data_IF_630460741173
#
_entry.id   IF_630460741173
#
_cell.length_a   1.000
_cell.length_b   1.000
_cell.length_c   1.000
_cell.angle_alpha   90.00
_cell.angle_beta   90.00
_cell.angle_gamma   90.00
#
_symmetry.space_group_name_H-M   'P 1'
#
loop_
_entity.id
_entity.type
_entity.pdbx_description
1 polymer ?
#
# COMPACT_ATOMS: atom_id res chain seq x y z
N UNK A 1 -40.60 9.05 -5.79
CA UNK A 1 -39.38 9.63 -5.83
C UNK A 1 -39.02 8.51 -7.07
N UNK A 2 -38.95 9.61 -8.06
CA UNK A 2 -38.15 8.29 -8.89
C UNK A 2 -36.55 7.93 -8.80
N UNK A 3 -36.41 6.77 -8.78
CA UNK A 3 -34.64 6.31 -9.08
C UNK A 3 -34.32 6.62 -10.01
N UNK A 4 -33.50 7.54 -9.92
CA UNK A 4 -31.97 7.32 -11.21
C UNK A 4 -31.25 6.35 -11.04
N UNK A 5 -30.91 5.17 -11.56
CA UNK A 5 -29.70 4.49 -11.58
C UNK A 5 -28.90 4.64 -12.81
N UNK A 6 -27.67 4.54 -12.09
CA UNK A 6 -26.16 4.42 -12.37
C UNK A 6 -25.63 2.92 -12.99
N UNK A 7 -25.59 2.56 -14.24
CA UNK A 7 -24.62 0.75 -13.71
C UNK A 7 -23.10 1.26 -14.60
N UNK A 8 -22.07 0.91 -14.02
CA UNK A 8 -20.67 1.29 -14.18
C UNK A 8 -20.48 -0.43 -14.15
N UNK A 9 -18.79 -0.47 -14.75
CA UNK A 9 -17.86 -1.58 -14.19
C UNK A 9 -17.90 -1.88 -13.02
N UNK A 10 -17.37 -2.86 -12.45
CA UNK A 10 -16.98 -3.08 -11.09
C UNK A 10 -16.02 -1.77 -10.83
N UNK A 11 -15.29 -1.03 -10.03
CA UNK A 11 -14.62 -0.19 -9.67
C UNK A 11 -13.22 -0.98 -9.05
N UNK A 12 -12.51 -0.41 -8.91
CA UNK A 12 -11.32 -0.95 -8.06
C UNK A 12 -10.86 0.25 -7.16
N UNK A 13 -10.36 0.18 -6.00
CA UNK A 13 -9.53 0.80 -5.21
C UNK A 13 -8.09 1.38 -4.85
N UNK A 14 -7.70 2.26 -5.85
CA UNK A 14 -6.61 2.48 -5.71
C UNK A 14 -5.66 2.77 -4.54
N UNK A 15 -6.10 2.86 -3.44
CA UNK A 15 -5.49 3.29 -2.43
C UNK A 15 -5.91 3.08 -0.91
N UNK A 16 -5.86 1.81 -0.24
CA UNK A 16 -6.93 1.61 0.63
C UNK A 16 -6.01 0.90 2.23
N UNK A 17 -6.49 1.19 3.10
CA UNK A 17 -6.44 1.08 4.50
C UNK A 17 -6.82 -0.11 5.47
N UNK A 18 -6.52 -1.26 5.41
CA UNK A 18 -7.45 -2.29 5.79
C UNK A 18 -7.14 -2.81 7.45
N UNK A 19 -5.67 -2.07 7.50
CA UNK A 19 -5.47 -2.61 9.25
C UNK A 19 -5.17 -4.11 9.67
N UNK A 20 -5.09 -4.37 10.76
CA UNK A 20 -5.06 -5.86 11.00
C UNK A 20 -5.93 -6.41 11.97
N UNK A 21 -5.71 -8.29 12.09
CA UNK A 21 -6.60 -8.37 13.43
C UNK A 21 -8.32 -8.09 13.15
N UNK A 22 -8.68 -7.90 14.33
CA UNK A 22 -10.24 -7.70 13.94
C UNK A 22 -10.68 -6.22 13.71
N UNK A 23 -9.78 -5.61 13.11
CA UNK A 23 -10.05 -4.15 12.10
C UNK A 23 -10.27 -4.52 10.91
N UNK A 24 -9.21 -5.58 10.71
CA UNK A 24 -9.11 -6.14 9.19
C UNK A 24 -10.17 -6.81 8.76
N UNK A 25 -11.47 -7.75 10.07
CA UNK A 25 -12.12 -8.46 9.73
C UNK A 25 -13.38 -7.79 9.77
N UNK A 26 -12.92 -6.36 10.42
CA UNK A 26 -14.26 -5.44 10.49
C UNK A 26 -14.31 -5.03 9.00
N UNK A 27 -13.51 -4.26 8.50
CA UNK A 27 -13.58 -3.30 7.35
C UNK A 27 -13.34 -4.00 6.17
N UNK A 28 -12.72 -5.20 5.64
CA UNK A 28 -12.44 -5.99 4.48
C UNK A 28 -13.55 -6.21 4.19
N UNK A 29 -14.92 -6.68 4.35
CA UNK A 29 -16.10 -6.75 3.67
C UNK A 29 -16.47 -5.82 2.64
N UNK A 30 -16.61 -4.77 3.37
CA UNK A 30 -17.11 -3.49 3.36
C UNK A 30 -16.39 -3.27 1.57
N UNK A 31 -14.97 -3.29 1.39
CA UNK A 31 -14.59 -3.07 -0.10
C UNK A 31 -14.91 -3.99 -0.76
N UNK A 32 -14.33 -5.29 -0.16
CA UNK A 32 -14.76 -6.56 -0.56
C UNK A 32 -16.24 -6.63 -1.78
N UNK A 33 -17.12 -6.46 -1.24
CA UNK A 33 -18.53 -6.29 -1.59
C UNK A 33 -18.61 -5.37 -3.49
N UNK A 34 -17.74 -4.25 -2.80
CA UNK A 34 -18.56 -3.32 -4.19
C UNK A 34 -16.46 -3.30 -4.74
N UNK A 35 -15.74 -3.21 -4.57
CA UNK A 35 -14.28 -3.45 -5.49
C UNK A 35 -13.79 -4.38 -5.99
N UNK A 36 -13.28 -5.00 -6.89
CA UNK A 36 -12.86 -5.87 -7.58
C UNK A 36 -10.90 -6.10 -7.27
N UNK A 37 -10.50 -4.84 -7.41
CA UNK A 37 -9.34 -5.26 -6.61
C UNK A 37 -8.79 -3.89 -5.90
N UNK A 38 -7.99 -3.62 -4.95
CA UNK A 38 -7.79 -2.50 -4.59
C UNK A 38 -5.85 -2.85 -3.70
N UNK A 39 -5.51 -1.14 -4.37
CA UNK A 39 -4.14 -1.08 -3.92
C UNK A 39 -3.80 -1.12 -1.94
N UNK A 40 -3.34 -1.99 -1.80
CA UNK A 40 -2.97 -1.88 -0.35
C UNK A 40 -2.33 -1.56 0.26
N UNK A 41 -1.87 -0.48 1.07
CA UNK A 41 -1.32 0.41 1.61
C UNK A 41 -0.04 -0.44 2.71
N UNK A 42 1.00 -0.43 2.98
CA UNK A 42 1.45 -1.22 3.72
C UNK A 42 2.02 -0.72 5.20
N UNK A 43 1.11 0.28 5.61
CA UNK A 43 2.14 1.34 6.78
C UNK A 43 1.19 0.45 8.16
N UNK A 44 1.48 -0.93 8.48
CA UNK A 44 0.74 -1.69 9.64
C UNK A 44 1.99 -1.35 10.81
N UNK A 45 1.92 -1.63 11.81
CA UNK A 45 2.65 -1.59 13.29
C UNK A 45 3.22 -3.28 13.64
N UNK A 46 4.54 -3.89 12.97
CA UNK A 46 5.22 -2.83 11.87
C UNK A 46 5.09 -2.81 10.97
N UNK A 47 5.87 -1.79 10.27
CA UNK A 47 5.57 -1.95 8.37
C UNK A 47 5.47 -3.03 7.89
N UNK A 48 5.44 -3.45 6.60
CA UNK A 48 5.34 -4.16 5.62
C UNK A 48 6.52 -4.15 4.90
N UNK A 49 7.92 -4.70 4.82
CA UNK A 49 8.99 -4.07 4.00
C UNK A 49 9.56 -5.59 3.11
N UNK A 50 8.70 -6.16 3.49
CA UNK A 50 9.06 -7.74 2.68
C UNK A 50 8.14 -8.16 2.34
N UNK A 51 8.99 -8.71 1.17
CA UNK A 51 7.51 -9.33 0.32
C UNK A 51 7.41 -10.89 1.25
N UNK A 52 7.66 -11.57 1.78
CA UNK A 52 7.52 -12.50 3.34
C UNK A 52 6.68 -11.80 3.78
N UNK A 53 6.33 -10.71 4.36
CA UNK A 53 5.09 -10.43 5.05
C UNK A 53 4.38 -10.13 4.84
N UNK A 54 4.40 -9.35 2.97
CA UNK A 54 3.22 -9.08 2.08
C UNK A 54 2.24 -10.36 1.84
N UNK A 55 3.37 -11.36 1.46
CA UNK A 55 2.76 -12.54 1.11
C UNK A 55 1.62 -13.16 2.84
N UNK A 56 2.06 -12.77 3.68
CA UNK A 56 1.56 -13.23 5.41
C UNK A 56 0.23 -12.60 4.99
N UNK A 57 0.67 -10.97 5.03
CA UNK A 57 -0.42 -9.92 5.06
C UNK A 57 -1.72 -9.76 4.15
N UNK A 58 -1.67 -10.94 2.83
CA UNK A 58 -2.40 -11.07 1.80
C UNK A 58 -3.16 -12.04 2.22
N UNK A 59 -2.37 -13.74 3.00
CA UNK A 59 -3.26 -14.46 3.37
C UNK A 59 -4.82 -13.99 4.21
N UNK A 60 -3.76 -13.29 5.85
CA UNK A 60 -5.09 -12.86 6.52
C UNK A 60 -5.82 -11.74 6.01
N UNK A 61 -5.45 -10.97 4.85
CA UNK A 61 -6.95 -9.94 3.95
C UNK A 61 -7.92 -11.14 3.12
N UNK A 62 -7.39 -12.39 2.58
CA UNK A 62 -8.09 -13.38 1.46
C UNK A 62 -8.50 -14.27 2.68
N UNK A 63 -8.43 -14.60 3.97
CA UNK A 63 -8.86 -15.37 5.31
C UNK A 63 -9.79 -14.61 5.26
N UNK A 64 -9.99 -13.16 5.94
CA UNK A 64 -11.18 -11.67 6.43
C UNK A 64 -12.05 -11.43 5.00
N UNK A 65 -11.52 -11.60 3.59
CA UNK A 65 -13.26 -11.62 2.65
C UNK A 65 -14.26 -12.66 2.52
N UNK A 66 -15.27 -12.08 2.64
CA UNK A 66 -16.30 -13.46 2.52
C UNK A 66 -16.13 -13.95 1.04
N UNK A 67 -16.13 -15.22 1.57
CA UNK A 67 -16.17 -16.56 0.19
C UNK A 67 -16.82 -16.11 -1.16
N UNK A 68 -18.11 -15.52 -0.68
CA UNK A 68 -18.93 -15.08 -1.56
C UNK A 68 -18.61 -13.49 -2.46
N UNK A 69 -17.36 -13.21 -2.49
CA UNK A 69 -16.62 -11.73 -2.76
C UNK A 69 -15.64 -12.44 -3.92
N UNK A 70 -15.40 -11.92 -4.61
CA UNK A 70 -14.21 -12.05 -5.63
C UNK A 70 -13.61 -10.41 -5.14
N UNK A 71 -12.41 -10.87 -4.51
CA UNK A 71 -11.49 -9.54 -4.62
C UNK A 71 -9.97 -9.87 -4.49
N UNK A 72 -9.55 -9.02 -4.89
CA UNK A 72 -8.00 -8.73 -5.04
C UNK A 72 -7.50 -7.58 -4.57
N UNK A 73 -6.56 -8.28 -3.40
CA UNK A 73 -5.33 -7.39 -2.47
C UNK A 73 -4.75 -7.20 -3.52
N UNK A 74 -3.72 -6.00 -4.04
CA UNK A 74 -2.48 -5.73 -4.85
C UNK A 74 -1.63 -5.00 -4.15
N UNK A 75 -0.89 -6.09 -3.27
CA UNK A 75 0.06 -5.15 -2.18
C UNK A 75 1.42 -4.41 -2.45
N UNK A 76 1.80 -4.12 -1.44
CA UNK A 76 2.50 -3.04 -1.67
C UNK A 76 3.84 -3.11 -0.68
N UNK A 77 4.75 -2.26 -1.20
CA UNK A 77 6.33 -2.17 -0.14
C UNK A 77 6.35 -0.85 1.14
N UNK A 78 6.39 -0.62 2.35
CA UNK A 78 6.74 0.21 3.02
C UNK A 78 8.50 1.00 2.35
N UNK A 79 7.93 1.91 2.20
CA UNK A 79 9.85 2.48 2.03
C UNK A 79 10.21 3.01 2.80
N UNK A 80 11.63 1.99 3.09
CA UNK A 80 12.52 2.63 4.26
C UNK A 80 14.06 3.04 4.06
N UNK A 81 14.72 4.08 4.95
CA UNK A 81 16.16 4.38 4.31
C UNK A 81 16.95 2.83 4.37
N UNK A 82 16.50 1.57 5.45
CA UNK A 82 17.10 0.94 5.00
C UNK A 82 16.16 -1.06 4.08
N UNK A 83 15.51 -0.18 2.96
CA UNK A 83 15.03 -0.94 1.93
C UNK A 83 16.47 -1.19 0.95
N UNK A 84 16.69 -1.98 0.11
CA UNK A 84 18.00 -2.49 -0.61
C UNK A 84 17.41 -2.74 -1.80
N UNK A 85 17.89 -2.24 -3.16
CA UNK A 85 17.24 -2.20 -4.11
C UNK A 85 17.35 -3.87 -4.64
N UNK A 86 18.59 -5.24 -4.50
CA UNK A 86 17.83 -6.54 -4.49
C UNK A 86 16.40 -6.70 -4.20
N UNK A 87 16.31 -6.36 -2.48
CA UNK A 87 14.78 -6.57 -2.28
C UNK A 87 13.67 -6.29 -3.06
N UNK A 88 13.47 -5.09 -3.99
CA UNK A 88 12.92 -4.28 -5.02
C UNK A 88 12.67 -5.36 -6.16
N UNK A 89 13.68 -5.97 -6.63
CA UNK A 89 13.87 -6.64 -7.78
C UNK A 89 13.43 -7.67 -7.39
N UNK A 90 13.34 -8.49 -6.33
CA UNK A 90 13.18 -9.80 -5.66
C UNK A 90 11.69 -9.54 -6.06
N UNK A 91 10.89 -8.52 -4.44
CA UNK A 91 9.43 -8.34 -5.13
C UNK A 91 8.88 -7.64 -5.98
N UNK A 92 9.57 -7.24 -7.51
CA UNK A 92 9.16 -7.02 -8.56
C UNK A 92 9.01 -8.39 -9.44
N UNK A 93 9.73 -9.05 -9.74
CA UNK A 93 9.82 -10.69 -9.91
C UNK A 93 8.70 -11.70 -9.02
N UNK A 94 8.88 -11.11 -8.28
CA UNK A 94 7.23 -12.45 -7.24
C UNK A 94 6.13 -12.17 -8.35
N UNK A 95 5.67 -10.70 -8.55
CA UNK A 95 4.38 -10.84 -9.21
C UNK A 95 3.51 -9.94 -8.14
N UNK A 96 3.87 -10.48 -6.95
CA UNK A 96 3.10 -9.97 -5.81
C UNK A 96 3.08 -8.50 -5.18
N UNK A 97 4.24 -8.01 -5.55
CA UNK A 97 4.54 -6.50 -5.19
C UNK A 97 3.99 -5.72 -6.36
N UNK A 98 3.02 -4.66 -6.17
CA UNK A 98 2.64 -4.12 -7.69
C UNK A 98 3.12 -2.66 -7.06
N UNK A 99 3.43 -2.05 -5.80
CA UNK A 99 4.37 -0.58 -5.81
C UNK A 99 4.97 -0.63 -4.38
N UNK A 100 5.58 0.01 -4.41
CA UNK A 100 6.50 0.83 -3.04
C UNK A 100 5.91 1.78 -2.85
N UNK A 101 5.60 2.25 -1.37
CA UNK A 101 4.83 3.42 -0.95
C UNK A 101 6.13 4.20 -0.03
N UNK A 102 6.09 5.01 -0.62
CA UNK A 102 6.80 6.48 0.04
C UNK A 102 6.00 7.09 1.25
N UNK A 103 6.65 7.38 2.49
CA UNK A 103 6.14 8.30 3.67
C UNK A 103 7.33 8.81 3.99
N UNK A 104 7.00 10.11 3.59
CA UNK A 104 7.95 10.93 4.61
C UNK A 104 7.97 10.75 6.59
N UNK A 105 9.07 10.80 6.88
CA UNK A 105 8.97 10.13 8.37
C UNK A 105 8.46 11.12 9.59
N UNK A 106 7.58 11.02 10.01
CA UNK A 106 6.34 11.51 10.88
C UNK A 106 5.11 12.10 10.50
N UNK A 107 5.51 12.13 9.20
CA UNK A 107 4.21 12.92 8.29
C UNK A 107 2.73 12.40 8.34
N UNK A 108 2.77 11.19 8.63
CA UNK A 108 1.35 10.66 9.03
C UNK A 108 1.15 9.46 9.61
N UNK A 109 0.04 8.66 10.16
CA UNK A 109 0.15 7.46 11.09
C UNK A 109 0.69 6.39 10.81
N UNK A 110 1.39 6.09 11.85
CA UNK A 110 2.73 4.85 11.39
C UNK A 110 3.80 5.20 10.22
N UNK A 111 3.89 6.53 10.48
CA UNK A 111 5.11 6.95 9.05
C UNK A 111 6.50 7.25 10.06
N UNK A 112 7.07 6.70 11.61
CA UNK A 112 7.71 6.79 11.98
C UNK A 112 9.04 6.00 11.82
N UNK A 113 9.28 5.03 10.64
CA UNK A 113 10.20 4.57 10.33
C UNK A 113 10.06 4.86 8.32
N UNK A 114 9.62 6.21 8.67
CA UNK A 114 9.29 6.87 6.82
C UNK A 114 10.86 7.08 6.76
N UNK A 115 11.06 7.58 5.26
CA UNK A 115 12.25 8.20 5.01
C UNK A 115 12.70 9.42 4.98
N UNK A 116 13.67 9.86 6.27
CA UNK A 116 13.87 11.13 6.35
C UNK A 116 14.63 11.68 5.46
N UNK A 117 15.75 11.35 4.43
CA UNK A 117 16.83 11.75 3.44
C UNK A 117 16.67 10.83 2.22
N UNK A 118 15.76 11.72 0.99
CA UNK A 118 15.91 11.04 0.21
C UNK A 118 16.90 10.74 -0.72
N UNK A 119 17.88 11.60 -0.23
CA UNK A 119 19.32 10.63 -0.78
C UNK A 119 19.93 9.31 -0.59
N UNK A 120 19.03 8.98 0.42
CA UNK A 120 19.56 7.79 1.26
C UNK A 120 18.56 6.30 0.63
N UNK A 121 17.67 6.77 -0.08
CA UNK A 121 16.63 5.56 -0.80
C UNK A 121 17.14 5.93 -2.62
N UNK A 122 18.18 6.83 -2.84
CA UNK A 122 18.40 7.17 -4.24
C UNK A 122 18.26 6.03 -5.36
N UNK A 123 19.28 4.96 -4.74
CA UNK A 123 19.93 3.75 -5.20
C UNK A 123 18.27 2.83 -5.27
N UNK A 124 17.52 2.85 -4.59
CA UNK A 124 15.88 2.24 -4.48
C UNK A 124 14.96 2.96 -5.95
N UNK A 125 15.23 4.11 -5.62
CA UNK A 125 14.35 4.82 -6.46
C UNK A 125 14.53 4.44 -8.00
N UNK A 126 16.33 4.53 -8.68
CA UNK A 126 16.95 3.68 -9.60
C UNK A 126 16.84 2.48 -10.06
N UNK A 127 15.89 1.79 -8.77
CA UNK A 127 15.77 0.23 -9.29
C UNK A 127 14.78 0.25 -9.72
N UNK A 128 13.80 0.58 -9.29
CA UNK A 128 12.00 1.13 -9.24
C UNK A 128 11.98 1.96 -10.96
N UNK A 129 12.52 2.73 -10.81
CA UNK A 129 12.58 2.94 -12.62
C UNK A 129 13.55 2.10 -13.45
N UNK A 130 14.57 1.55 -13.18
CA UNK A 130 14.77 0.66 -14.46
C UNK A 130 13.87 -0.76 -14.28
N UNK A 131 13.16 -1.21 -13.53
CA UNK A 131 12.18 -2.33 -13.82
C UNK A 131 10.84 -1.86 -13.86
N UNK A 132 10.60 -0.70 -13.91
CA UNK A 132 9.49 -0.19 -14.06
C UNK A 132 8.27 -0.39 -12.63
N UNK A 133 8.51 -0.23 -11.63
CA UNK A 133 7.92 -0.53 -10.06
C UNK A 133 7.24 0.65 -9.79
N UNK A 134 6.02 0.88 -9.34
CA UNK A 134 5.84 2.41 -9.48
C UNK A 134 5.74 2.62 -8.10
N UNK A 135 6.22 3.89 -8.13
CA UNK A 135 6.62 4.61 -6.60
C UNK A 135 5.19 5.14 -6.51
N UNK A 136 4.63 4.93 -5.34
CA UNK A 136 3.25 5.35 -4.61
C UNK A 136 4.01 6.63 -3.38
N UNK A 137 3.38 7.86 -3.73
CA UNK A 137 3.66 9.13 -2.92
C UNK A 137 2.71 9.64 -2.12
N UNK A 138 3.00 9.62 -0.51
CA UNK A 138 2.58 10.41 0.19
C UNK A 138 3.18 11.78 -0.13
N UNK A 139 2.79 12.83 -0.40
CA UNK A 139 3.58 14.29 -0.78
C UNK A 139 2.87 15.27 -0.04
N UNK A 140 3.80 14.92 1.21
CA UNK A 140 3.55 16.28 2.46
C UNK A 140 4.86 16.28 2.98
N UNK A 141 5.24 17.78 3.27
CA UNK A 141 6.53 17.81 4.36
C UNK A 141 6.19 18.10 5.68
N UNK A 142 7.09 17.87 6.75
CA UNK A 142 7.13 17.96 7.62
C UNK A 142 7.84 18.76 8.50
N UNK A 143 7.77 20.01 7.70
CA UNK A 143 9.14 20.93 8.30
C UNK A 143 7.78 22.07 8.87
N UNK A 144 8.06 22.48 10.17
CA UNK A 144 7.14 23.36 10.57
C UNK A 144 7.60 24.53 10.42
N UNK A 145 8.22 24.94 9.38
CA UNK A 145 8.52 26.57 8.83
C UNK A 145 7.93 26.56 7.28
N UNK A 146 7.18 25.36 6.99
CA UNK A 146 6.51 25.61 5.58
C UNK A 146 5.01 25.00 5.87
N UNK A 147 4.17 26.64 5.98
CA UNK A 147 3.23 26.39 5.85
C UNK A 147 2.14 26.02 4.32
N UNK A 148 1.64 24.89 4.25
CA UNK A 148 0.87 24.63 3.07
C UNK A 148 -0.71 25.80 2.85
N UNK A 149 -0.77 27.12 3.37
CA UNK A 149 -1.78 27.97 3.21
C UNK A 149 -0.83 29.28 3.23
#
# INVERSE_FOLDING_TARGET
MSTSELIIKRPDDWHLHLRDASMLKAVAPFTSADFGRAIIMPNLVPPITTSEQAAQYRKRILDAVPDIHEFEPLMTLYLTESTKPDEINRAASSGLIKAVKLYPAGATTNSDSGVKNMETVMPVFEKMAEIGLPLLVHGEVTDEDIDIF
#
